data_IF_606845910884
#
_entry.id   IF_606845910884
#
_cell.length_a   1.000
_cell.length_b   1.000
_cell.length_c   1.000
_cell.angle_alpha   90.00
_cell.angle_beta   90.00
_cell.angle_gamma   90.00
#
_symmetry.space_group_name_H-M   'P 1'
#
loop_
_entity.id
_entity.type
_entity.pdbx_description
1 polymer ?
#
# COMPACT_ATOMS: atom_id res chain seq x y z
N UNK A 1 2.64 -10.10 -22.64
CA UNK A 1 3.12 -9.51 -21.37
C UNK A 1 2.43 -9.85 -20.40
N UNK A 2 2.64 -9.99 -19.83
CA UNK A 2 2.06 -9.98 -18.64
C UNK A 2 0.89 -9.23 -18.44
N UNK A 3 -0.17 -9.46 -17.77
CA UNK A 3 -0.66 -8.64 -17.51
C UNK A 3 -0.85 -8.46 -16.08
N UNK A 4 -0.46 -7.20 -16.05
CA UNK A 4 -0.31 -6.20 -14.97
C UNK A 4 -1.24 -6.09 -14.21
N UNK A 5 -1.16 -6.32 -12.82
CA UNK A 5 -2.34 -5.95 -12.04
C UNK A 5 -1.35 -4.58 -11.82
N UNK A 6 -2.48 -3.56 -11.81
CA UNK A 6 -2.17 -2.13 -11.34
C UNK A 6 -1.99 -2.25 -10.06
N UNK A 7 -1.05 -1.91 -9.70
CA UNK A 7 -0.95 -1.57 -8.62
C UNK A 7 -0.37 0.03 -7.89
N UNK A 8 -1.66 0.53 -7.37
CA UNK A 8 -1.95 2.21 -7.06
C UNK A 8 -0.71 2.26 -6.39
N UNK A 9 0.40 3.63 -6.58
CA UNK A 9 1.00 3.49 -5.43
C UNK A 9 1.04 4.89 -4.49
N UNK A 10 -0.28 5.29 -4.96
CA UNK A 10 -0.29 6.34 -4.15
C UNK A 10 -1.52 5.77 -3.24
N UNK A 11 -2.35 4.80 -3.52
CA UNK A 11 -3.47 4.57 -2.92
C UNK A 11 -2.30 3.26 -1.63
N UNK A 12 -1.70 2.84 -1.86
CA UNK A 12 -0.94 2.20 -1.36
C UNK A 12 -0.33 3.22 -0.15
N UNK A 13 0.09 4.17 -0.40
CA UNK A 13 0.76 5.13 0.51
C UNK A 13 -0.22 5.36 1.33
N UNK A 14 -1.65 5.63 1.21
CA UNK A 14 -2.52 6.70 1.66
C UNK A 14 -3.13 4.84 2.79
N UNK A 15 -3.09 3.97 2.62
CA UNK A 15 -3.45 3.12 3.37
C UNK A 15 -2.29 2.72 4.32
N UNK A 16 -0.88 3.15 4.22
CA UNK A 16 -0.10 2.99 5.03
C UNK A 16 -0.27 3.94 6.24
N UNK A 17 -0.25 5.20 5.58
CA UNK A 17 -0.76 6.48 6.42
C UNK A 17 -1.82 5.96 7.44
N UNK A 18 -2.64 5.36 6.65
CA UNK A 18 -3.66 5.26 8.14
C UNK A 18 -3.55 3.98 9.14
N UNK A 19 -2.48 3.00 8.67
CA UNK A 19 -2.29 1.47 9.15
C UNK A 19 -1.36 2.36 10.47
N UNK A 20 -0.23 3.44 10.02
CA UNK A 20 0.55 3.87 10.92
C UNK A 20 0.04 4.29 12.35
N UNK A 21 -1.37 4.72 12.48
CA UNK A 21 -1.87 4.93 13.83
C UNK A 21 -1.87 3.78 14.76
N UNK A 22 -1.81 2.72 14.14
CA UNK A 22 -2.42 1.20 14.75
C UNK A 22 -3.52 0.87 14.96
N UNK A 23 -4.67 1.76 14.61
CA UNK A 23 -5.86 1.28 14.54
C UNK A 23 -5.91 0.34 13.70
N UNK A 24 -7.23 -0.21 14.33
CA UNK A 24 -7.91 -1.99 13.28
C UNK A 24 -8.86 -0.56 12.29
N UNK A 25 -8.58 -1.14 11.05
CA UNK A 25 -9.21 -0.81 10.01
C UNK A 25 -10.25 -1.86 9.49
N UNK A 26 -11.79 -1.63 8.69
CA UNK A 26 -11.77 -2.96 8.02
C UNK A 26 -11.51 -2.13 6.29
N UNK A 27 -11.55 -3.23 5.73
CA UNK A 27 -11.42 -2.81 3.53
C UNK A 27 -12.62 -1.51 3.58
N UNK A 28 -13.72 -1.67 4.16
CA UNK A 28 -14.59 -0.75 3.78
C UNK A 28 -14.55 0.46 4.67
N UNK A 29 -13.69 0.76 5.72
CA UNK A 29 -13.60 1.92 6.22
C UNK A 29 -12.29 2.70 5.49
N UNK A 30 -11.42 2.03 4.86
CA UNK A 30 -10.24 2.40 4.41
C UNK A 30 -10.77 2.90 2.69
N UNK A 31 -11.26 2.46 2.40
CA UNK A 31 -12.35 2.68 1.11
C UNK A 31 -13.11 3.91 0.69
N UNK A 32 -13.19 4.17 2.22
CA UNK A 32 -14.28 5.52 2.63
C UNK A 32 -13.17 6.56 2.80
N UNK A 33 -12.13 6.24 3.47
CA UNK A 33 -11.03 7.38 3.42
C UNK A 33 -10.15 7.87 2.69
N UNK A 34 -10.41 7.10 1.89
CA UNK A 34 -9.35 7.48 0.70
C UNK A 34 -10.24 8.29 -0.54
N UNK A 35 -9.82 9.55 -0.88
CA UNK A 35 -10.56 10.63 -1.55
C UNK A 35 -11.85 10.44 -1.34
N UNK A 36 -12.89 10.15 -2.90
CA UNK A 36 -14.09 10.30 -2.22
C UNK A 36 -14.85 9.20 -1.80
N UNK A 37 -14.03 8.22 -1.48
CA UNK A 37 -14.96 6.87 -1.41
C UNK A 37 -15.33 5.51 -2.13
N UNK A 38 -14.11 6.34 -3.42
CA UNK A 38 -14.83 5.71 -4.92
C UNK A 38 -14.35 3.99 -4.93
N UNK A 39 -13.28 3.91 -4.55
CA UNK A 39 -12.87 2.47 -4.32
C UNK A 39 -13.78 1.29 -3.64
N UNK A 40 -13.54 0.17 -4.07
CA UNK A 40 -14.08 -1.21 -3.50
C UNK A 40 -13.23 -1.31 -2.04
N UNK A 41 -14.21 -2.22 -1.64
CA UNK A 41 -13.56 -3.02 -0.32
C UNK A 41 -12.55 -4.04 -0.93
N UNK A 42 -12.79 -4.63 -2.06
CA UNK A 42 -11.65 -5.68 -2.86
C UNK A 42 -10.89 -5.12 -3.13
N UNK A 43 -10.55 -3.77 -3.43
CA UNK A 43 -9.79 -3.09 -4.33
C UNK A 43 -8.75 -3.13 -2.81
N UNK A 44 -9.17 -2.10 -2.33
CA UNK A 44 -8.81 -2.27 -1.01
C UNK A 44 -7.79 -3.56 -0.13
N UNK A 45 -8.17 -4.50 -0.26
CA UNK A 45 -7.91 -5.86 -0.03
C UNK A 45 -6.76 -6.78 -0.20
N UNK A 46 -6.91 -6.20 -1.98
CA UNK A 46 -6.08 -6.42 -2.93
C UNK A 46 -4.30 -5.72 -2.39
N UNK A 47 -4.77 -4.83 -2.25
CA UNK A 47 -3.95 -3.67 -1.87
C UNK A 47 -2.80 -3.81 -0.69
N UNK A 48 -4.02 -4.67 0.44
CA UNK A 48 -3.10 -5.13 1.79
C UNK A 48 -1.83 -6.45 1.11
N UNK A 49 -3.29 -7.09 0.56
CA UNK A 49 -2.23 -7.95 0.79
C UNK A 49 -1.06 -7.78 -0.99
N UNK A 50 -1.10 -7.18 -1.45
CA UNK A 50 0.56 -6.96 -2.09
C UNK A 50 1.17 -6.11 -0.82
N UNK A 51 0.87 -5.10 0.15
CA UNK A 51 1.54 -4.50 0.80
C UNK A 51 1.92 -5.51 1.75
N UNK A 52 1.34 -7.02 2.50
CA UNK A 52 1.87 -7.62 3.30
C UNK A 52 2.56 -8.89 2.49
N UNK A 53 2.03 -9.32 1.50
CA UNK A 53 3.31 -9.85 0.67
C UNK A 53 4.39 -9.81 -0.24
N UNK A 54 4.31 -8.62 -0.33
CA UNK A 54 5.21 -7.84 -1.12
C UNK A 54 6.46 -6.75 -0.54
N UNK A 55 5.55 -5.94 0.00
CA UNK A 55 6.52 -5.11 0.86
C UNK A 55 6.47 -5.80 2.14
N UNK A 56 6.24 -6.79 2.67
CA UNK A 56 6.62 -7.23 3.82
C UNK A 56 5.82 -6.53 5.01
N UNK A 57 4.76 -6.13 4.99
CA UNK A 57 4.15 -5.01 5.97
C UNK A 57 3.38 -5.53 7.17
N UNK A 58 3.66 -5.51 8.24
CA UNK A 58 3.25 -6.32 9.41
C UNK A 58 1.74 -5.58 9.94
N UNK A 59 0.98 -6.51 9.11
CA UNK A 59 -0.24 -6.77 8.82
C UNK A 59 -1.45 -7.73 9.56
N UNK A 60 -1.66 -7.52 10.16
CA UNK A 60 -2.56 -8.56 10.88
C UNK A 60 -4.04 -8.04 10.70
N UNK A 61 -4.95 -9.28 10.50
CA UNK A 61 -6.23 -8.93 10.53
C UNK A 61 -7.38 -9.76 10.71
N UNK A 62 -7.99 -9.40 11.55
CA UNK A 62 -9.28 -10.25 12.19
C UNK A 62 -10.91 -9.55 11.78
N UNK A 63 -11.67 -9.61 12.81
CA UNK A 63 -13.05 -9.59 12.80
C UNK A 63 -13.18 -8.03 12.08
N UNK A 64 -11.85 -7.09 13.19
CA UNK A 64 -12.13 -5.51 13.45
C UNK A 64 -11.58 -5.16 12.11
N UNK A 65 -10.95 -6.09 11.07
CA UNK A 65 -10.26 -5.39 10.11
C UNK A 65 -8.88 -5.78 9.98
N UNK A 66 -8.03 -4.74 9.61
CA UNK A 66 -6.52 -4.93 9.41
C UNK A 66 -5.89 -3.34 10.13
N UNK A 67 -4.76 -4.00 10.71
CA UNK A 67 -3.74 -2.86 10.91
C UNK A 67 -2.67 -3.49 11.34
N UNK A 68 -1.43 -2.51 11.84
CA UNK A 68 -0.04 -2.81 11.71
C UNK A 68 0.17 -3.36 13.53
N UNK A 69 1.21 -4.50 12.70
CA UNK A 69 1.23 -5.08 14.65
C UNK A 69 3.05 -4.06 14.93
N UNK A 70 3.38 -3.17 14.09
CA UNK A 70 4.59 -2.56 14.62
C UNK A 70 4.44 -1.14 14.48
N UNK A 71 4.83 -0.39 15.43
CA UNK A 71 4.38 0.77 15.57
C UNK A 71 5.18 1.56 14.42
N UNK A 72 6.50 1.30 14.48
CA UNK A 72 7.52 2.22 13.72
C UNK A 72 7.50 2.32 11.93
N UNK A 73 6.95 0.69 11.19
CA UNK A 73 6.76 0.42 10.04
C UNK A 73 6.04 1.53 9.27
N UNK A 74 6.76 1.64 8.28
CA UNK A 74 6.01 2.62 7.48
C UNK A 74 6.78 2.07 6.13
N UNK A 75 6.37 2.33 4.89
CA UNK A 75 6.64 2.17 3.60
C UNK A 75 7.35 2.96 2.96
N UNK A 76 8.93 2.60 2.87
CA UNK A 76 10.17 3.54 2.40
C UNK A 76 10.07 3.27 0.64
N UNK A 77 9.66 2.58 0.52
CA UNK A 77 9.90 2.44 -0.93
C UNK A 77 8.93 1.01 -1.58
N UNK A 78 8.25 1.77 -2.96
CA UNK A 78 7.18 0.77 -3.52
C UNK A 78 8.15 0.25 -4.70
N UNK A 79 8.54 -0.69 -4.96
CA UNK A 79 9.20 -1.58 -5.75
C UNK A 79 8.43 -0.74 -7.48
N UNK A 80 9.39 -1.12 -7.83
CA UNK A 80 8.81 -0.18 -9.94
C UNK A 80 8.97 -1.47 -10.65
N UNK A 81 8.39 -1.13 -11.35
CA UNK A 81 8.25 -1.77 -12.93
C UNK A 81 9.68 -1.83 -13.54
N UNK A 82 10.68 -2.79 -14.36
CA UNK A 82 11.25 -2.42 -14.85
C UNK A 82 11.66 -0.83 -15.55
N UNK A 83 10.82 -0.61 -16.29
CA UNK A 83 11.08 0.91 -16.66
C UNK A 83 10.66 1.66 -16.03
N UNK A 84 9.70 1.55 -14.84
CA UNK A 84 9.59 2.50 -14.30
C UNK A 84 11.07 2.76 -12.90
N UNK A 85 11.71 1.84 -12.85
CA UNK A 85 12.91 1.72 -12.29
C UNK A 85 14.12 2.42 -12.78
N UNK A 86 14.15 2.77 -14.22
CA UNK A 86 14.86 3.04 -14.84
C UNK A 86 15.18 4.13 -14.99
N UNK A 87 13.20 4.61 -15.54
CA UNK A 87 13.22 6.33 -15.22
C UNK A 87 13.47 7.15 -13.78
N UNK A 88 13.14 6.50 -12.91
CA UNK A 88 13.69 6.87 -11.73
C UNK A 88 15.26 6.98 -11.04
N UNK A 89 16.02 6.07 -11.53
CA UNK A 89 17.53 6.25 -11.56
C UNK A 89 18.08 7.02 -12.82
N UNK A 90 16.91 7.48 -13.74
CA UNK A 90 17.69 8.32 -14.38
C UNK A 90 17.72 9.93 -13.61
N UNK A 91 16.15 9.96 -13.64
CA UNK A 91 15.98 11.07 -12.92
C UNK A 91 16.41 11.65 -11.42
N UNK A 92 17.14 10.66 -10.30
CA UNK A 92 17.63 10.80 -9.28
C UNK A 92 18.97 10.04 -9.55
N UNK A 93 19.76 10.79 -9.82
CA UNK A 93 21.41 10.05 -10.48
C UNK A 93 22.30 10.81 -9.15
N UNK A 94 22.08 11.96 -8.24
CA UNK A 94 22.74 12.81 -7.17
C UNK A 94 21.99 11.78 -5.71
N UNK A 95 20.91 11.28 -5.94
CA UNK A 95 20.22 10.24 -4.56
C UNK A 95 21.37 9.52 -4.23
N UNK A 96 22.57 8.80 -4.99
CA UNK A 96 22.76 7.81 -4.18
C UNK A 96 24.19 8.55 -2.93
#
# INVERSE_FOLDING_TARGET
>A
MERQIKINNWRIVKIDELLQSGRWYTAKEIAKSIEDGSYSSRTIQRDIEYMRDTLNAPIESDSRGYHYTEKNFFIKSIPLTEGEALSVAILNPLLE
#
